data_IF_946687365765
#
_entry.id   IF_946687365765
#
_cell.length_a   1.000
_cell.length_b   1.000
_cell.length_c   1.000
_cell.angle_alpha   90.00
_cell.angle_beta   90.00
_cell.angle_gamma   90.00
#
_symmetry.space_group_name_H-M   'P 1'
#
loop_
_entity.id
_entity.type
_entity.pdbx_description
1 polymer ?
#
# COMPACT_ATOMS: atom_id res chain seq x y z
N UNK A 1 -9.73 -9.34 -8.00
CA UNK A 1 -10.14 -8.63 -7.49
C UNK A 1 -9.98 -7.34 -8.04
N UNK A 2 -11.12 -6.41 -7.82
CA UNK A 2 -11.45 -4.92 -7.69
C UNK A 2 -9.76 -4.03 -8.01
N UNK A 3 -10.16 -3.30 -8.86
CA UNK A 3 -9.06 -1.61 -8.30
C UNK A 3 -9.16 -1.07 -7.64
N UNK A 4 -8.03 -0.90 -6.37
CA UNK A 4 -8.45 -0.02 -5.45
C UNK A 4 -9.33 1.35 -5.78
N UNK A 5 -9.61 2.23 -5.09
CA UNK A 5 -10.37 3.41 -4.81
C UNK A 5 -8.97 4.54 -4.67
N UNK A 6 -8.12 4.15 -4.19
CA UNK A 6 -6.58 5.09 -4.18
C UNK A 6 -5.67 3.90 -4.00
N UNK A 7 -3.81 4.48 -4.12
CA UNK A 7 -2.76 3.67 -3.41
C UNK A 7 -2.53 4.63 -2.55
N UNK A 8 -1.29 3.88 -1.63
CA UNK A 8 -0.97 4.68 -0.40
C UNK A 8 0.72 4.65 -1.15
N UNK A 9 1.35 6.05 -0.89
CA UNK A 9 2.73 5.98 -1.75
C UNK A 9 3.81 6.03 -0.61
N UNK A 10 4.14 4.72 -0.54
CA UNK A 10 5.30 4.31 0.57
C UNK A 10 6.71 5.06 0.75
N UNK A 11 6.93 5.93 -0.01
CA UNK A 11 7.56 7.15 0.37
C UNK A 11 7.12 8.29 1.42
N UNK A 12 5.91 8.86 1.78
CA UNK A 12 5.59 9.89 1.77
C UNK A 12 3.92 9.42 2.47
N UNK A 13 3.78 8.38 2.81
CA UNK A 13 2.27 7.67 3.21
C UNK A 13 1.20 8.88 2.21
N UNK A 14 1.19 8.94 1.33
CA UNK A 14 0.15 10.15 1.36
C UNK A 14 -0.53 9.12 -0.12
N UNK A 15 -2.22 9.37 0.08
CA UNK A 15 -3.25 9.19 -1.04
C UNK A 15 -2.55 9.27 -2.67
N UNK A 16 -2.83 8.39 -3.44
CA UNK A 16 -2.69 8.73 -4.82
C UNK A 16 -3.73 7.86 -5.54
N UNK A 17 -4.47 8.73 -6.29
CA UNK A 17 -5.62 8.81 -7.78
C UNK A 17 -4.96 8.72 -8.89
N UNK A 18 -3.88 9.03 -9.06
CA UNK A 18 -3.19 8.88 -10.47
C UNK A 18 -2.30 7.55 -10.43
N UNK A 19 -2.73 6.19 -11.32
CA UNK A 19 -2.53 4.95 -11.22
C UNK A 19 -2.95 4.44 -12.66
N UNK A 20 -2.91 3.72 -12.69
CA UNK A 20 -3.14 2.15 -13.91
C UNK A 20 -3.34 0.80 -12.66
N UNK A 21 -4.45 0.10 -13.21
CA UNK A 21 -4.42 -1.25 -12.70
C UNK A 21 -4.64 -2.01 -13.47
N UNK A 22 -4.36 -3.37 -13.38
CA UNK A 22 -4.22 -4.06 -14.72
C UNK A 22 -3.75 -5.62 -13.78
N UNK A 23 -4.90 -6.80 -14.05
CA UNK A 23 -4.78 -8.01 -13.45
C UNK A 23 -4.62 -8.02 -12.14
N UNK A 24 -5.06 -6.80 -11.24
CA UNK A 24 -4.74 -7.33 -9.79
C UNK A 24 -3.51 -6.43 -9.45
N UNK A 25 -2.93 -6.02 -10.35
CA UNK A 25 -1.61 -5.11 -9.60
C UNK A 25 -1.58 -3.82 -10.45
N UNK A 26 -0.83 -3.01 -9.82
CA UNK A 26 -0.34 -1.72 -10.01
C UNK A 26 0.44 -1.96 -11.26
N UNK A 27 -0.33 -1.00 -12.81
CA UNK A 27 0.64 -1.32 -13.59
C UNK A 27 1.26 0.28 -14.02
N UNK A 28 1.16 1.46 -13.58
CA UNK A 28 1.35 2.37 -13.00
C UNK A 28 1.35 3.40 -12.21
N UNK A 29 1.73 4.96 -11.52
CA UNK A 29 1.31 5.12 -10.68
C UNK A 29 2.53 6.76 -10.29
N UNK A 30 1.75 7.34 -9.99
CA UNK A 30 2.77 8.63 -9.96
C UNK A 30 2.07 9.02 -8.90
N UNK A 31 2.91 9.81 -7.78
CA UNK A 31 2.93 10.57 -6.38
C UNK A 31 2.55 11.82 -6.54
N UNK A 32 1.96 12.79 -7.08
CA UNK A 32 1.84 14.40 -7.00
C UNK A 32 2.11 14.85 -5.95
N UNK A 33 2.78 14.56 -4.76
CA UNK A 33 3.28 14.94 -3.41
C UNK A 33 4.46 15.20 -3.32
N UNK A 34 5.42 14.04 -3.52
CA UNK A 34 6.70 13.40 -3.68
C UNK A 34 7.40 13.53 -4.97
N UNK A 35 6.44 12.94 -5.76
CA UNK A 35 6.86 13.15 -7.14
C UNK A 35 7.65 11.60 -7.58
N UNK A 36 7.47 10.60 -6.69
CA UNK A 36 7.92 9.41 -7.08
C UNK A 36 6.52 8.39 -7.87
N UNK A 37 7.27 7.70 -8.97
CA UNK A 37 6.45 6.75 -10.39
C UNK A 37 6.90 5.87 -10.12
N UNK A 38 7.64 4.96 -9.09
CA UNK A 38 8.16 3.45 -9.43
C UNK A 38 6.19 2.80 -8.79
N UNK A 39 6.11 2.17 -9.37
CA UNK A 39 4.76 1.16 -8.90
C UNK A 39 4.86 0.45 -8.12
N UNK A 40 6.06 -0.17 -7.07
CA UNK A 40 6.70 -0.66 -6.36
C UNK A 40 6.53 -0.22 -5.20
N UNK A 41 6.58 1.41 -5.36
CA UNK A 41 6.25 1.98 -3.72
C UNK A 41 4.84 2.34 -3.42
N UNK A 42 4.32 2.21 -4.19
CA UNK A 42 2.69 2.33 -3.44
C UNK A 42 1.82 0.32 -3.41
N UNK A 43 1.26 1.01 -2.28
CA UNK A 43 0.17 -0.37 -1.65
C UNK A 43 -1.07 0.46 -1.83
N UNK A 44 -2.30 -0.67 -1.82
CA UNK A 44 -3.18 -0.31 -0.85
C UNK A 44 -3.40 -0.52 0.18
N UNK A 45 -4.37 -0.32 0.51
CA UNK A 45 -4.95 -0.08 2.27
C UNK A 45 -4.58 -1.69 2.49
N UNK A 46 -5.41 -2.91 1.76
CA UNK A 46 -5.25 -3.90 1.83
C UNK A 46 -3.86 -4.77 2.28
N UNK A 47 -3.21 -4.24 1.15
CA UNK A 47 -2.03 -4.98 0.87
C UNK A 47 -1.07 -4.69 2.11
N UNK A 48 -1.22 -3.02 2.78
CA UNK A 48 -1.13 -2.57 3.88
C UNK A 48 -1.14 -2.82 5.36
N UNK A 49 -2.58 -3.26 5.23
CA UNK A 49 -2.86 -4.27 6.46
C UNK A 49 -2.39 -5.54 6.41
N UNK A 50 -2.33 -6.38 5.14
CA UNK A 50 -1.62 -7.74 5.25
C UNK A 50 0.06 -7.87 5.36
N UNK A 51 0.83 -6.08 4.71
CA UNK A 51 2.10 -6.14 5.53
C UNK A 51 2.32 -5.83 6.91
N UNK A 52 1.21 -5.56 7.60
CA UNK A 52 1.86 -4.94 9.16
C UNK A 52 0.38 -5.79 9.69
N UNK A 53 0.11 -7.03 9.17
CA UNK A 53 -0.52 -8.37 9.69
C UNK A 53 -0.15 -8.39 11.30
N UNK A 54 -0.74 -8.88 12.08
CA UNK A 54 -0.87 -8.66 13.86
C UNK A 54 0.40 -9.18 14.09
N UNK A 55 1.76 -8.40 14.48
CA UNK A 55 2.83 -8.64 15.58
C UNK A 55 2.02 -8.99 16.96
N UNK A 56 1.34 -10.19 16.84
CA UNK A 56 1.25 -11.42 17.91
C UNK A 56 2.75 -11.66 18.22
N UNK A 57 3.49 -10.68 19.21
CA UNK A 57 4.44 -11.28 19.70
C UNK A 57 3.88 -11.90 20.73
N UNK A 58 4.84 -12.77 20.93
CA UNK A 58 4.73 -14.41 21.86
C UNK A 58 5.45 -13.87 22.76
N UNK A 59 4.44 -13.00 23.79
CA UNK A 59 4.11 -12.78 25.14
C UNK A 59 2.77 -12.47 25.63
N UNK A 60 2.21 -13.72 26.07
CA UNK A 60 1.24 -13.73 26.85
C UNK A 60 1.59 -14.51 28.12
N UNK A 61 2.53 -14.37 29.02
CA UNK A 61 2.97 -14.93 29.88
C UNK A 61 2.71 -13.86 31.11
N UNK A 62 1.40 -14.07 31.35
CA UNK A 62 0.76 -13.58 32.68
C UNK A 62 1.35 -14.60 33.78
N UNK A 63 1.70 -14.49 34.66
CA UNK A 63 2.30 -15.37 35.82
C UNK A 63 1.30 -15.76 37.02
#
# INVERSE_FOLDING_TARGET
>A
MSAPDYLICLECETPTYLFEWENGRIKEAQCLMCGNDEPSQFASEEDLEDMSGPSLGPDAHEG
#
